data_IF_310775132518
#
_entry.id   IF_310775132518
#
_cell.length_a   1.000
_cell.length_b   1.000
_cell.length_c   1.000
_cell.angle_alpha   90.00
_cell.angle_beta   90.00
_cell.angle_gamma   90.00
#
_symmetry.space_group_name_H-M   'P 1'
#
loop_
_entity.id
_entity.type
_entity.pdbx_description
1 polymer ?
#
# COMPACT_ATOMS: atom_id res chain seq x y z
N UNK A 1 -10.46 21.16 -5.72
CA UNK A 1 -9.88 19.43 -6.23
C UNK A 1 -10.87 19.02 -5.97
N UNK A 2 -11.21 17.78 -6.71
CA UNK A 2 -11.57 15.71 -6.31
C UNK A 2 -10.88 15.42 -5.29
N UNK A 3 -11.18 15.03 -4.24
CA UNK A 3 -10.14 14.22 -3.22
C UNK A 3 -9.44 13.03 -3.99
N UNK A 4 -8.44 12.40 -3.90
CA UNK A 4 -8.00 11.54 -4.65
C UNK A 4 -8.33 9.95 -4.15
N UNK A 5 -9.79 9.25 -4.32
CA UNK A 5 -9.84 7.99 -3.84
C UNK A 5 -9.14 6.83 -3.76
N UNK A 6 -8.62 6.50 -2.69
CA UNK A 6 -7.86 5.78 -2.15
C UNK A 6 -8.33 4.03 -1.78
N UNK A 7 -7.85 3.23 -1.78
CA UNK A 7 -7.92 2.09 -1.66
C UNK A 7 -6.94 1.32 -0.91
N UNK A 8 -6.90 0.19 0.33
CA UNK A 8 -5.80 0.04 0.74
C UNK A 8 -5.86 -1.59 0.76
N UNK A 9 -4.83 -2.38 0.58
CA UNK A 9 -4.74 -3.71 0.41
C UNK A 9 -4.47 -3.75 1.71
N UNK A 10 -4.47 -4.95 2.73
CA UNK A 10 -4.25 -5.84 3.53
C UNK A 10 -4.72 -5.02 4.78
N UNK A 11 -6.04 -4.13 4.85
CA UNK A 11 -6.68 -3.24 5.01
C UNK A 11 -6.43 -3.28 6.96
N UNK A 12 -6.89 -4.64 7.04
CA UNK A 12 -6.95 -5.36 8.38
C UNK A 12 -6.01 -5.80 9.27
N UNK A 13 -4.52 -5.67 8.45
CA UNK A 13 -2.90 -5.29 8.96
C UNK A 13 -2.31 -4.53 9.74
N UNK A 14 -1.92 -4.68 10.53
CA UNK A 14 -1.01 -3.59 11.34
C UNK A 14 -0.12 -2.36 10.59
N UNK A 15 -0.35 -2.29 9.25
CA UNK A 15 -0.27 -1.01 8.56
C UNK A 15 -1.24 -0.11 7.61
N UNK A 16 -1.98 -1.44 7.36
CA UNK A 16 -3.29 -0.84 6.83
C UNK A 16 -4.02 -0.47 7.85
N UNK A 17 -4.34 -0.40 9.34
CA UNK A 17 -4.83 0.19 10.05
C UNK A 17 -4.34 1.47 10.34
N UNK A 18 -2.94 1.36 10.07
CA UNK A 18 -2.39 2.77 10.43
C UNK A 18 -3.20 3.86 8.96
N UNK A 19 -3.01 2.87 7.88
CA UNK A 19 -3.36 3.78 6.52
C UNK A 19 -4.49 4.34 6.30
N UNK A 20 -5.37 3.46 7.15
CA UNK A 20 -6.84 3.50 6.98
C UNK A 20 -7.40 4.73 7.88
N UNK A 21 -6.59 4.69 9.45
CA UNK A 21 -6.67 6.27 10.43
C UNK A 21 -6.41 7.13 9.06
N UNK A 22 -5.06 7.09 8.55
CA UNK A 22 -4.25 8.59 8.13
C UNK A 22 -5.08 9.03 7.16
N UNK A 23 -5.92 8.35 5.81
CA UNK A 23 -6.26 8.35 4.82
C UNK A 23 -8.13 9.05 5.30
N UNK A 24 -8.54 8.25 5.99
CA UNK A 24 -9.55 8.99 6.99
C UNK A 24 -9.51 10.38 7.85
N UNK A 25 -8.40 10.84 8.14
CA UNK A 25 -8.34 12.00 8.59
C UNK A 25 -7.26 13.03 7.70
N UNK A 26 -7.08 12.44 6.61
CA UNK A 26 -6.54 13.37 5.58
C UNK A 26 -7.83 14.60 4.83
N UNK A 27 -7.28 15.80 4.11
CA UNK A 27 -8.90 16.36 3.81
C UNK A 27 -8.60 16.11 2.66
N UNK A 28 -7.76 15.97 1.90
CA UNK A 28 -7.25 15.62 0.47
C UNK A 28 -7.53 14.86 -0.36
N UNK A 29 -7.63 13.12 0.45
CA UNK A 29 -7.85 12.21 0.32
C UNK A 29 -9.31 11.51 0.68
N UNK A 30 -9.53 10.48 -0.28
CA UNK A 30 -10.79 9.69 0.34
C UNK A 30 -10.65 8.73 0.04
N UNK A 31 -10.68 8.08 1.55
CA UNK A 31 -10.89 6.15 1.17
C UNK A 31 -12.16 5.98 1.12
N UNK A 32 -11.84 5.27 -0.27
CA UNK A 32 -13.18 4.54 -1.08
C UNK A 32 -13.08 3.04 -0.68
N UNK A 33 -12.18 2.00 -0.19
CA UNK A 33 -11.98 0.62 -0.47
C UNK A 33 -11.15 0.37 1.13
N UNK A 34 -11.10 -0.97 1.33
CA UNK A 34 -10.49 -1.19 2.13
C UNK A 34 -11.00 -3.49 1.95
N UNK A 35 -9.12 -3.60 1.13
CA UNK A 35 -9.76 -4.84 0.83
C UNK A 35 -8.89 -5.69 2.03
N UNK A 36 -8.89 -7.18 1.80
CA UNK A 36 -8.16 -8.56 3.30
C UNK A 36 -8.61 -9.45 2.27
N UNK A 37 -8.11 -10.54 3.11
CA UNK A 37 -7.93 -11.82 2.31
C UNK A 37 -9.65 -12.34 3.34
N UNK A 38 -10.48 -13.45 2.10
CA UNK A 38 -11.74 -13.54 2.17
C UNK A 38 -12.06 -14.34 3.80
N UNK A 39 -10.70 -15.25 4.32
CA UNK A 39 -10.88 -15.70 5.57
C UNK A 39 -10.33 -14.88 7.19
N UNK A 40 -9.81 -13.19 7.05
CA UNK A 40 -10.34 -12.58 7.66
C UNK A 40 -10.99 -12.08 8.64
N UNK A 41 -10.93 -11.93 9.58
CA UNK A 41 -12.14 -12.27 10.59
C UNK A 41 -12.89 -11.00 10.72
N UNK A 42 -12.21 -9.94 10.46
CA UNK A 42 -12.58 -8.40 10.30
C UNK A 42 -13.03 -8.14 8.45
N UNK A 43 -13.52 -9.17 7.80
CA UNK A 43 -14.57 -9.29 6.52
C UNK A 43 -15.53 -8.79 6.98
N UNK A 44 -16.11 -7.98 6.67
CA UNK A 44 -17.67 -7.42 6.76
C UNK A 44 -17.70 -6.26 7.66
N UNK A 45 -16.31 -5.95 8.52
CA UNK A 45 -16.68 -4.72 9.52
C UNK A 45 -16.17 -3.57 8.64
N UNK A 46 -16.53 -2.61 9.72
CA UNK A 46 -15.84 -0.54 9.15
C UNK A 46 -14.57 -0.98 9.54
N UNK A 47 -13.84 -0.31 8.65
CA UNK A 47 -12.34 -0.49 8.59
C UNK A 47 -12.22 0.76 9.46
N UNK A 48 -12.78 1.66 9.72
CA UNK A 48 -12.07 2.77 10.47
C UNK A 48 -12.55 2.13 12.19
N UNK A 49 -13.53 1.29 12.26
CA UNK A 49 -13.51 0.67 13.26
C UNK A 49 -12.35 -0.22 13.88
N UNK A 50 -12.30 -0.83 13.00
CA UNK A 50 -10.86 -2.00 12.79
C UNK A 50 -9.55 -1.22 12.95
N UNK A 51 -9.66 0.03 12.40
CA UNK A 51 -8.67 1.25 12.75
C UNK A 51 -8.39 1.52 13.75
N UNK A 52 -9.49 1.38 14.71
CA UNK A 52 -9.66 2.08 16.43
C UNK A 52 -9.70 3.94 16.20
N UNK A 53 -10.50 4.19 14.87
CA UNK A 53 -10.99 5.56 14.64
C UNK A 53 -12.81 5.35 14.61
N UNK A 54 -13.34 6.79 14.26
CA UNK A 54 -14.67 6.87 14.11
C UNK A 54 -15.03 5.93 12.91
N UNK A 55 -16.22 5.26 13.06
CA UNK A 55 -17.07 4.30 11.36
C UNK A 55 -16.26 5.58 10.13
N UNK A 56 -15.62 5.08 9.28
CA UNK A 56 -15.47 5.66 8.04
C UNK A 56 -16.46 5.45 6.86
N UNK A 57 -16.87 4.57 7.06
CA UNK A 57 -18.30 4.17 6.34
C UNK A 57 -17.79 3.23 4.88
N UNK A 58 -16.37 2.85 5.32
CA UNK A 58 -15.69 1.57 4.18
C UNK A 58 -16.48 0.46 5.04
N UNK A 59 -16.39 -0.59 4.48
CA UNK A 59 -16.27 -2.03 4.88
C UNK A 59 -14.97 -2.65 4.14
N UNK A 60 -14.40 -3.42 5.10
CA UNK A 60 -13.25 -4.71 5.17
C UNK A 60 -14.25 -5.56 3.70
N UNK A 61 -13.78 -5.84 2.78
CA UNK A 61 -14.06 -6.57 1.63
C UNK A 61 -13.16 -7.26 1.25
N UNK A 62 -13.76 -8.66 0.34
CA UNK A 62 -12.76 -9.59 0.05
C UNK A 62 -13.14 -9.54 -1.70
N UNK A 63 -14.20 -8.79 -2.10
CA UNK A 63 -14.40 -7.91 -3.33
C UNK A 63 -13.20 -7.65 -4.24
N UNK A 64 -12.35 -7.93 -4.82
CA UNK A 64 -11.23 -7.06 -5.68
C UNK A 64 -11.97 -6.17 -6.73
N UNK A 65 -13.21 -6.86 -7.29
CA UNK A 65 -13.48 -6.07 -8.89
C UNK A 65 -14.31 -4.63 -8.49
N UNK A 66 -14.72 -4.86 -6.96
CA UNK A 66 -15.73 -3.63 -7.03
C UNK A 66 -14.48 -2.55 -5.61
N UNK A 67 -13.46 -3.11 -5.27
CA UNK A 67 -11.94 -2.12 -4.93
C UNK A 67 -11.68 -1.60 -5.89
N UNK A 68 -10.98 -2.32 -6.85
CA UNK A 68 -10.05 -1.80 -7.72
C UNK A 68 -11.07 -0.53 -8.65
N UNK A 69 -12.18 -0.88 -9.42
CA UNK A 69 -13.11 -0.36 -9.86
C UNK A 69 -13.09 1.45 -9.19
N UNK A 70 -13.14 1.52 -7.89
CA UNK A 70 -13.52 2.42 -6.76
C UNK A 70 -12.34 3.61 -6.15
N UNK A 71 -11.17 3.06 -6.73
CA UNK A 71 -9.99 3.77 -6.41
C UNK A 71 -9.32 4.50 -7.58
N UNK A 72 -8.97 5.25 -7.13
CA UNK A 72 -7.75 6.19 -8.15
C UNK A 72 -6.09 5.88 -7.67
N UNK A 73 -6.02 5.46 -6.51
CA UNK A 73 -4.77 5.25 -6.06
C UNK A 73 -4.93 4.02 -4.97
N UNK A 74 -4.05 2.65 -5.14
CA UNK A 74 -3.59 1.72 -4.03
C UNK A 74 -3.26 1.65 -3.18
N UNK A 75 -2.71 1.82 -2.43
CA UNK A 75 -1.72 1.40 -1.07
C UNK A 75 -2.03 0.11 -0.72
N UNK A 76 -0.47 -0.50 -1.45
CA UNK A 76 -0.62 -2.02 -0.80
C UNK A 76 0.42 -2.57 -0.05
N UNK A 77 -0.04 -2.97 1.76
CA UNK A 77 0.75 -3.85 2.50
C UNK A 77 0.14 -4.81 2.52
N UNK A 78 -0.17 -5.65 1.92
CA UNK A 78 -0.65 -6.86 2.01
C UNK A 78 0.47 -7.79 2.09
N UNK A 79 0.33 -9.36 0.93
CA UNK A 79 1.27 -10.23 1.21
C UNK A 79 1.70 -10.19 -0.42
N UNK A 80 2.98 -10.87 0.15
CA UNK A 80 3.63 -11.07 -1.10
C UNK A 80 3.25 -12.04 -2.39
N UNK A 81 2.76 -12.74 -2.20
CA UNK A 81 1.75 -13.94 -3.17
C UNK A 81 0.62 -13.17 -3.61
N UNK A 82 -0.12 -11.80 -3.14
CA UNK A 82 -1.12 -11.64 -3.98
C UNK A 82 -0.73 -10.01 -5.12
N UNK A 83 0.46 -9.75 -4.63
CA UNK A 83 0.58 -8.26 -5.24
C UNK A 83 0.81 -8.68 -6.93
N UNK A 84 1.14 -9.64 -7.70
CA UNK A 84 0.74 -9.19 -8.87
C UNK A 84 -0.81 -9.58 -9.35
N UNK A 85 -1.57 -10.19 -8.72
CA UNK A 85 -3.00 -10.14 -8.77
C UNK A 85 -3.35 -8.83 -8.36
N UNK A 86 -3.04 -8.41 -7.41
CA UNK A 86 -3.49 -6.73 -7.04
C UNK A 86 -2.86 -5.64 -8.25
N UNK A 87 -1.59 -6.20 -8.75
CA UNK A 87 -1.18 -4.82 -9.94
C UNK A 87 -1.57 -5.21 -11.11
N UNK A 88 -1.65 -6.47 -11.54
CA UNK A 88 -2.48 -6.59 -12.89
C UNK A 88 -3.69 -5.80 -13.02
N UNK A 89 -4.72 -5.86 -11.65
CA UNK A 89 -5.99 -5.48 -11.79
C UNK A 89 -5.98 -4.17 -11.35
N UNK A 90 -5.32 -3.26 -10.66
CA UNK A 90 -4.72 -1.73 -10.88
C UNK A 90 -4.36 -1.57 -12.26
N UNK A 91 -3.93 -2.06 -13.04
CA UNK A 91 -3.78 -1.65 -14.34
C UNK A 91 -4.56 -1.64 -15.06
N UNK A 92 -5.64 -3.05 -15.06
CA UNK A 92 -7.12 -2.73 -16.00
C UNK A 92 -7.95 -1.89 -15.51
N UNK A 93 -7.60 -0.96 -13.84
CA UNK A 93 -8.55 -0.22 -13.64
C UNK A 93 -8.09 1.39 -13.97
N UNK A 94 -6.65 1.68 -14.01
CA UNK A 94 -6.30 2.49 -14.20
C UNK A 94 -5.43 3.04 -12.91
N UNK A 95 -5.82 2.49 -11.92
CA UNK A 95 -4.73 3.19 -10.41
C UNK A 95 -3.54 3.19 -10.54
N UNK A 96 -3.44 3.99 -9.85
CA UNK A 96 -1.53 4.35 -9.46
C UNK A 96 -1.59 3.52 -8.56
N UNK A 97 -0.27 3.15 -8.15
CA UNK A 97 -0.12 1.75 -6.95
C UNK A 97 1.68 2.33 -6.30
N UNK A 98 0.91 2.62 -4.89
CA UNK A 98 1.94 2.21 -4.00
C UNK A 98 2.63 0.85 -3.03
N UNK A 99 3.73 0.39 -3.34
CA UNK A 99 4.09 -1.19 -3.01
C UNK A 99 4.61 -0.84 -1.63
N UNK A 100 4.12 -1.26 -0.90
CA UNK A 100 5.10 -1.30 1.00
C UNK A 100 5.11 -2.82 1.10
N UNK A 101 4.56 -3.95 0.36
CA UNK A 101 4.76 -5.56 0.71
C UNK A 101 6.27 -5.83 0.58
N UNK A 102 6.75 -6.37 1.69
CA UNK A 102 7.99 -6.96 1.66
C UNK A 102 7.89 -8.49 0.72
N UNK A 103 9.41 -9.33 0.86
CA UNK A 103 9.65 -10.73 0.56
C UNK A 103 9.27 -11.32 -0.84
N UNK A 104 9.14 -9.86 -1.80
CA UNK A 104 9.19 -10.48 -3.32
C UNK A 104 10.13 -11.03 -3.85
N UNK A 105 10.01 -12.08 -4.58
CA UNK A 105 11.20 -12.39 -5.58
C UNK A 105 10.83 -11.99 -6.53
N UNK A 106 12.16 -12.27 -7.55
CA UNK A 106 12.77 -11.74 -9.11
C UNK A 106 11.72 -11.71 -9.76
N UNK A 107 10.96 -13.53 -9.89
CA UNK A 107 9.66 -12.88 -11.06
C UNK A 107 8.69 -11.96 -10.53
N UNK A 108 8.10 -11.65 -9.41
CA UNK A 108 7.46 -10.52 -8.58
C UNK A 108 8.12 -9.24 -9.02
N UNK A 109 9.07 -9.01 -9.06
CA UNK A 109 9.85 -7.57 -9.15
C UNK A 109 10.35 -8.04 -11.04
N UNK A 110 10.18 -8.19 -11.88
CA UNK A 110 9.93 -8.35 -13.21
C UNK A 110 8.82 -8.04 -13.60
N UNK A 111 7.33 -8.59 -13.18
CA UNK A 111 6.34 -8.21 -13.22
C UNK A 111 6.04 -6.91 -13.11
N UNK A 112 6.27 -6.42 -11.93
CA UNK A 112 6.24 -4.68 -11.29
C UNK A 112 6.93 -4.04 -12.38
N UNK A 113 8.57 -4.35 -12.74
CA UNK A 113 8.82 -3.72 -13.80
C UNK A 113 7.89 -3.47 -14.60
N UNK A 114 7.41 -4.44 -15.64
CA UNK A 114 6.72 -4.12 -16.71
C UNK A 114 5.50 -3.58 -16.99
N UNK A 115 4.81 -4.17 -15.90
CA UNK A 115 3.46 -2.82 -15.44
C UNK A 115 3.71 -1.40 -15.15
N UNK A 116 4.94 -1.29 -14.21
CA UNK A 116 5.82 0.28 -13.89
C UNK A 116 5.74 1.55 -15.38
N UNK A 117 5.82 0.41 -16.76
CA UNK A 117 5.88 0.83 -18.67
C UNK A 117 4.50 2.02 -18.41
N UNK A 118 3.60 1.21 -17.89
CA UNK A 118 2.26 1.82 -18.37
C UNK A 118 1.52 2.17 -17.18
N UNK A 119 1.99 2.20 -16.15
CA UNK A 119 1.51 2.51 -15.02
C UNK A 119 2.08 3.40 -13.36
N UNK A 120 1.39 4.23 -13.25
CA UNK A 120 2.47 5.20 -11.79
C UNK A 120 2.64 4.00 -10.70
N UNK A 121 4.03 3.40 -10.57
CA UNK A 121 3.90 2.68 -9.11
C UNK A 121 5.39 3.23 -8.63
N UNK A 122 5.01 3.32 -7.54
CA UNK A 122 5.86 3.76 -5.83
C UNK A 122 6.49 1.82 -5.24
N UNK A 123 7.65 1.78 -4.88
CA UNK A 123 7.92 0.70 -4.61
C UNK A 123 8.81 1.25 -3.74
N UNK A 124 8.54 0.57 -2.24
CA UNK A 124 9.82 0.68 -1.58
C UNK A 124 9.87 0.11 -0.42
N UNK A 125 10.77 -0.94 -0.02
CA UNK A 125 10.92 -1.75 1.06
C UNK A 125 10.77 -0.82 2.48
N UNK A 126 10.85 0.29 2.30
CA UNK A 126 11.25 0.61 3.91
C UNK A 126 10.39 2.49 3.58
N UNK A 127 9.62 3.01 3.87
CA UNK A 127 8.94 3.85 3.44
C UNK A 127 9.05 4.97 4.66
N UNK A 128 9.57 4.73 5.96
CA UNK A 128 10.32 5.30 6.93
C UNK A 128 10.99 6.42 6.60
N UNK A 129 10.99 7.58 6.74
CA UNK A 129 11.75 8.66 6.60
C UNK A 129 13.09 8.32 7.58
N UNK A 130 13.31 7.99 9.33
CA UNK A 130 14.20 8.25 9.94
C UNK A 130 14.76 7.15 9.57
N UNK A 131 14.47 5.88 8.69
CA UNK A 131 15.23 4.89 8.45
C UNK A 131 15.81 5.16 7.35
N UNK A 132 15.09 5.72 6.40
CA UNK A 132 15.93 6.59 5.08
C UNK A 132 17.49 7.26 5.45
N UNK A 133 16.50 8.24 6.41
CA UNK A 133 17.97 9.24 6.31
C UNK A 133 18.67 8.47 7.62
N UNK A 134 18.63 7.59 8.31
CA UNK A 134 20.06 6.67 9.16
C UNK A 134 20.73 6.31 7.79
N UNK A 135 19.75 5.23 7.02
CA UNK A 135 20.79 4.58 5.71
C UNK A 135 21.05 5.80 4.97
N UNK A 136 21.29 6.96 5.15
CA UNK A 136 21.93 8.24 3.72
C UNK A 136 22.69 7.99 4.66
N UNK A 137 22.80 8.94 5.89
CA UNK A 137 24.16 9.13 7.14
C UNK A 137 24.77 7.72 7.31
N UNK A 138 24.92 6.42 7.18
CA UNK A 138 25.71 5.65 7.16
C UNK A 138 26.48 5.56 5.61
N UNK A 139 25.88 5.91 4.66
CA UNK A 139 26.57 5.51 3.74
C UNK A 139 27.16 6.74 3.08
N UNK A 140 27.56 8.02 3.75
CA UNK A 140 27.86 8.95 3.69
C UNK A 140 29.03 8.85 4.99
N UNK A 141 29.07 8.52 6.66
CA UNK A 141 29.77 8.26 7.11
C UNK A 141 31.07 7.00 6.22
N UNK A 142 30.17 5.89 5.67
CA UNK A 142 31.11 4.84 5.03
C UNK A 142 31.77 5.26 3.83
N UNK A 143 31.69 6.42 2.97
CA UNK A 143 32.49 6.93 2.30
C UNK A 143 33.49 7.82 2.71
N UNK A 144 33.41 8.34 4.11
CA UNK A 144 34.21 9.00 4.62
C UNK A 144 35.61 8.28 5.56
N UNK A 145 35.29 7.51 5.74
CA UNK A 145 35.71 6.38 6.36
C UNK A 145 36.57 5.43 5.33
N UNK A 146 37.95 5.31 5.71
CA UNK A 146 38.87 4.44 4.88
C UNK A 146 38.62 2.85 5.45
N UNK A 147 39.16 1.86 4.42
CA UNK A 147 39.13 0.58 4.89
C UNK A 147 39.87 0.36 6.53
N UNK A 148 40.47 1.39 6.96
CA UNK A 148 41.33 0.88 7.76
C UNK A 148 40.53 1.39 9.45
N UNK A 149 38.95 1.59 9.19
CA UNK A 149 37.98 1.52 10.47
C UNK A 149 37.47 0.73 10.27
#
# INVERSE_FOLDING_TARGET
>A
MSDIKVGICGAAGRMGRTLVKEVTLDETLQLTAALEDSKHTDIGKDSGIVAGIQKSGVIISDDQNNFFSTADAVIDFSLANTVVSNIKKASENGCCYVLGTTGLDDETLNVIKKYSENMAIIMSSNMSVGVNIALYLTRLIAGILDEEF
#
